data_IF_725832745553
#
_entry.id   IF_725832745553
#
_cell.length_a   1.000
_cell.length_b   1.000
_cell.length_c   1.000
_cell.angle_alpha   90.00
_cell.angle_beta   90.00
_cell.angle_gamma   90.00
#
_symmetry.space_group_name_H-M   'P 1'
#
loop_
_entity.id
_entity.type
_entity.pdbx_description
1 polymer ?
#
# COMPACT_ATOMS: atom_id res chain seq x y z
N UNK A 1 5.32 28.64 -4.03
CA UNK A 1 6.17 29.03 -3.26
C UNK A 1 7.48 28.56 -3.91
N UNK A 2 9.01 29.16 -3.25
CA UNK A 2 10.25 28.72 -3.75
C UNK A 2 10.84 27.86 -2.56
N UNK A 3 11.34 27.02 -2.82
CA UNK A 3 11.70 25.93 -1.87
C UNK A 3 13.45 25.57 -2.66
N UNK A 4 14.18 25.54 -1.61
CA UNK A 4 15.56 24.78 -2.11
C UNK A 4 15.08 23.37 -1.49
N UNK A 5 15.25 22.21 -2.81
CA UNK A 5 15.31 20.89 -2.10
C UNK A 5 16.60 19.60 -2.84
N UNK A 6 16.93 19.17 -2.18
CA UNK A 6 17.88 18.09 -3.12
C UNK A 6 17.14 17.23 -3.39
N UNK A 7 17.90 16.98 -4.83
CA UNK A 7 17.12 15.39 -5.58
C UNK A 7 17.97 14.58 -5.92
N UNK A 8 17.46 13.36 -5.69
CA UNK A 8 18.45 11.72 -6.14
C UNK A 8 18.90 12.12 -7.73
N UNK A 9 19.83 11.02 -8.07
CA UNK A 9 20.68 11.37 -9.23
C UNK A 9 18.86 11.09 -10.45
N UNK A 10 18.27 9.78 -9.60
CA UNK A 10 17.03 8.90 -10.51
C UNK A 10 16.12 10.26 -10.46
N UNK A 11 15.04 10.66 -9.98
CA UNK A 11 14.59 11.90 -9.77
C UNK A 11 15.35 12.92 -10.85
N UNK A 12 16.57 13.68 -10.47
CA UNK A 12 17.04 14.38 -12.07
C UNK A 12 17.09 13.55 -13.10
N UNK A 13 17.12 12.54 -13.56
CA UNK A 13 17.42 12.07 -14.83
C UNK A 13 16.01 11.56 -15.08
N UNK A 14 14.81 11.91 -14.35
CA UNK A 14 13.23 11.84 -14.75
C UNK A 14 12.76 13.31 -15.12
N UNK A 15 13.57 14.11 -13.91
CA UNK A 15 12.73 14.92 -14.25
C UNK A 15 13.51 15.54 -15.94
N UNK A 16 14.76 15.33 -16.54
CA UNK A 16 15.34 15.90 -17.65
C UNK A 16 14.51 15.48 -18.83
N UNK A 17 14.52 13.64 -18.78
CA UNK A 17 13.13 13.09 -19.69
C UNK A 17 12.28 14.39 -19.66
N UNK A 18 11.52 14.33 -18.77
CA UNK A 18 10.05 15.25 -19.08
C UNK A 18 10.79 16.63 -19.46
N UNK A 19 11.73 17.08 -19.22
CA UNK A 19 11.90 18.47 -19.60
C UNK A 19 12.02 18.01 -21.64
N UNK A 20 12.39 17.39 -22.23
CA UNK A 20 13.44 16.45 -23.41
C UNK A 20 11.63 16.66 -24.40
N UNK A 21 10.75 15.71 -23.05
CA UNK A 21 9.29 15.35 -23.70
C UNK A 21 8.42 16.60 -24.16
N UNK A 22 8.56 17.92 -23.32
CA UNK A 22 7.60 18.99 -23.06
C UNK A 22 7.65 20.05 -23.08
N UNK A 23 9.28 19.70 -23.04
CA UNK A 23 10.04 21.51 -23.49
C UNK A 23 9.92 22.47 -22.29
N UNK A 24 9.89 21.71 -21.35
CA UNK A 24 9.27 22.60 -19.97
C UNK A 24 10.87 23.22 -19.10
N UNK A 25 10.78 23.98 -18.11
CA UNK A 25 11.88 24.07 -17.28
C UNK A 25 11.91 23.19 -16.29
N UNK A 26 13.38 23.18 -15.76
CA UNK A 26 13.33 22.34 -14.30
C UNK A 26 12.75 22.54 -13.56
N UNK A 27 12.24 23.62 -12.94
CA UNK A 27 10.98 23.80 -11.65
C UNK A 27 9.71 23.11 -11.70
N UNK A 28 9.59 23.21 -13.43
CA UNK A 28 7.90 22.86 -13.99
C UNK A 28 8.16 21.68 -13.89
N UNK A 29 8.78 20.61 -14.45
CA UNK A 29 9.20 19.24 -14.59
C UNK A 29 9.30 18.88 -13.28
N UNK A 30 10.13 19.12 -11.78
CA UNK A 30 10.02 19.00 -10.91
C UNK A 30 8.60 19.00 -10.44
N UNK A 31 7.35 19.91 -10.25
CA UNK A 31 6.39 20.39 -9.93
C UNK A 31 5.36 19.52 -10.41
N UNK A 32 5.65 18.98 -11.75
CA UNK A 32 4.85 17.93 -12.44
C UNK A 32 4.90 16.72 -11.67
N UNK A 33 6.14 16.15 -11.99
CA UNK A 33 6.47 15.43 -11.10
C UNK A 33 5.84 14.65 -9.87
N UNK A 34 5.96 15.74 -8.85
CA UNK A 34 5.68 16.16 -7.26
C UNK A 34 4.04 15.79 -7.37
N UNK A 35 3.00 16.42 -8.19
CA UNK A 35 2.05 16.54 -8.68
C UNK A 35 1.40 15.02 -9.04
N UNK A 36 2.27 14.52 -10.07
CA UNK A 36 2.01 13.30 -10.15
C UNK A 36 2.16 12.16 -9.07
N UNK A 37 3.21 12.49 -8.32
CA UNK A 37 3.19 11.35 -7.06
C UNK A 37 1.75 11.66 -6.29
N UNK A 38 1.47 13.15 -5.75
CA UNK A 38 0.88 13.17 -5.03
C UNK A 38 -0.84 12.25 -5.31
N UNK A 39 -1.42 12.28 -6.60
CA UNK A 39 -2.13 11.96 -6.69
C UNK A 39 -2.28 10.46 -7.01
N UNK A 40 -1.07 9.76 -7.06
CA UNK A 40 -1.01 8.33 -6.88
C UNK A 40 -0.75 7.65 -5.58
N UNK A 41 -2.57 8.02 -5.08
CA UNK A 41 -2.43 6.75 -3.91
C UNK A 41 -2.78 5.15 -4.97
N UNK A 42 -1.93 4.51 -4.60
CA UNK A 42 -2.74 3.28 -4.87
C UNK A 42 -4.26 2.81 -4.34
N UNK A 43 -4.88 2.67 -5.76
CA UNK A 43 -6.49 2.56 -5.17
C UNK A 43 -6.20 1.22 -3.70
N UNK A 44 -6.35 1.28 -2.63
CA UNK A 44 -6.40 0.02 -1.60
C UNK A 44 -7.11 -0.97 -2.28
N UNK A 45 -6.50 -1.76 -2.87
CA UNK A 45 -7.41 -3.42 -3.47
C UNK A 45 -9.12 -3.30 -2.19
N UNK A 46 -9.85 -3.26 -2.49
CA UNK A 46 -11.13 -3.92 -1.66
C UNK A 46 -10.74 -5.18 -1.01
N UNK A 47 -10.76 -5.15 0.31
CA UNK A 47 -10.46 -6.07 1.53
C UNK A 47 -11.81 -7.39 0.94
N UNK A 48 -11.33 -8.47 0.45
CA UNK A 48 -12.43 -9.70 0.27
C UNK A 48 -12.27 -10.17 1.33
N UNK A 49 -12.27 -10.46 2.51
CA UNK A 49 -13.04 -11.96 3.29
C UNK A 49 -13.14 -12.98 2.51
N UNK A 50 -11.99 -14.00 2.57
CA UNK A 50 -11.86 -15.24 1.89
C UNK A 50 -12.65 -16.20 3.45
N UNK A 51 -13.45 -16.67 3.13
CA UNK A 51 -14.55 -17.63 3.92
C UNK A 51 -13.79 -19.14 3.57
N UNK A 52 -13.54 -19.84 4.14
CA UNK A 52 -13.59 -21.22 3.86
C UNK A 52 -14.43 -22.00 4.91
N UNK A 53 -15.12 -23.23 4.32
CA UNK A 53 -15.76 -24.42 5.47
C UNK A 53 -14.95 -25.04 6.01
N UNK A 54 -15.22 -24.53 7.52
CA UNK A 54 -14.14 -24.90 7.89
C UNK A 54 -14.30 -26.44 9.28
N UNK A 55 -15.21 -26.93 8.66
CA UNK A 55 -16.00 -28.34 9.19
C UNK A 55 -15.94 -28.37 10.64
N UNK A 56 -15.78 -27.34 11.14
CA UNK A 56 -15.73 -27.21 12.58
C UNK A 56 -17.27 -27.83 13.33
N UNK A 57 -16.99 -28.40 14.10
CA UNK A 57 -18.67 -29.25 14.76
C UNK A 57 -18.29 -27.93 16.53
N UNK A 58 -17.40 -27.18 16.42
CA UNK A 58 -17.82 -26.54 17.84
C UNK A 58 -18.37 -25.01 17.42
N UNK A 59 -18.95 -24.99 18.17
CA UNK A 59 -19.88 -22.79 18.35
C UNK A 59 -18.20 -22.38 18.66
N UNK A 60 -17.98 -21.56 17.48
CA UNK A 60 -16.86 -20.38 17.61
C UNK A 60 -17.59 -18.87 17.91
N UNK A 61 -18.95 -18.66 18.13
CA UNK A 61 -19.10 -17.72 18.36
C UNK A 61 -19.00 -16.85 19.94
N UNK A 62 -18.37 -18.12 20.96
CA UNK A 62 -17.65 -17.82 21.94
C UNK A 62 -16.50 -17.92 21.88
N UNK A 63 -15.15 -17.06 21.52
CA UNK A 63 -13.76 -17.35 21.11
C UNK A 63 -13.07 -18.37 22.38
N UNK A 64 -13.43 -17.89 23.65
CA UNK A 64 -12.85 -18.34 25.06
C UNK A 64 -13.08 -19.58 25.41
N UNK A 65 -14.15 -20.27 25.26
CA UNK A 65 -14.57 -21.68 25.10
C UNK A 65 -14.13 -22.41 23.84
N UNK A 66 -14.45 -22.05 22.90
CA UNK A 66 -13.49 -22.53 21.25
C UNK A 66 -12.49 -23.23 22.04
N UNK A 67 -11.86 -22.32 22.05
CA UNK A 67 -10.47 -22.42 22.55
C UNK A 67 -10.05 -23.01 23.79
N UNK A 68 -10.39 -23.42 24.72
CA UNK A 68 -10.21 -24.36 25.50
C UNK A 68 -10.77 -25.75 25.30
N UNK A 69 -11.73 -25.59 24.71
CA UNK A 69 -12.27 -27.24 24.26
C UNK A 69 -10.88 -27.47 23.44
N UNK A 70 -10.11 -26.67 22.28
CA UNK A 70 -9.15 -27.58 21.95
C UNK A 70 -8.24 -27.86 22.60
N UNK A 71 -7.64 -26.69 23.15
CA UNK A 71 -6.49 -26.69 23.81
C UNK A 71 -7.18 -28.61 25.20
N UNK A 72 -7.97 -28.62 25.38
CA UNK A 72 -8.97 -30.09 25.86
C UNK A 72 -8.23 -31.28 25.47
N UNK A 73 -8.58 -30.98 24.38
CA UNK A 73 -8.27 -31.70 23.32
C UNK A 73 -6.58 -32.37 23.40
N UNK A 74 -5.78 -32.14 23.05
CA UNK A 74 -4.73 -32.62 22.61
C UNK A 74 -4.02 -33.43 23.83
N UNK A 75 -4.77 -34.12 24.48
CA UNK A 75 -4.22 -35.25 25.34
C UNK A 75 -5.22 -36.89 25.24
N UNK A 76 -5.09 -37.45 23.80
CA UNK A 76 -5.09 -38.72 23.41
C UNK A 76 -4.29 -39.37 22.87
#
# INVERSE_FOLDING_TARGET
MRTTVRLDDDVLAAAEQLRRERHIGLSEAVNELARAGIGRQPAAKPFRQRTHRLRISIDVSNVAEAIEYLDGNERT
#
